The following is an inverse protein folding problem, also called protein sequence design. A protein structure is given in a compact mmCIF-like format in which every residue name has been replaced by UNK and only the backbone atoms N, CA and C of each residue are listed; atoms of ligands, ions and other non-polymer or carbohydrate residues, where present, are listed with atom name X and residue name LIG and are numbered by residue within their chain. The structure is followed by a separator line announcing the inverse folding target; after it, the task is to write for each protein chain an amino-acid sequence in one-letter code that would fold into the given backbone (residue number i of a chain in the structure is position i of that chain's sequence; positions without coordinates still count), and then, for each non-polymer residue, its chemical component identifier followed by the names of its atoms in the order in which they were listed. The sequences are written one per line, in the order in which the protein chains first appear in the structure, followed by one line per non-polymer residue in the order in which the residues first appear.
data_IF_631562168064
#
_entry.id   IF_631562168064
#
_cell.length_a   1.000
_cell.length_b   1.000
_cell.length_c   1.000
_cell.angle_alpha   90.00
_cell.angle_beta   90.00
_cell.angle_gamma   90.00
#
_symmetry.space_group_name_H-M   'P 1'
#
loop_
_entity.id
_entity.type
_entity.pdbx_description
1 polymer ?
#
# COMPACT_ATOMS: atom_id res chain seq x y z
N UNK A 1 -27.34 15.68 -0.81
CA UNK A 1 -27.01 14.15 -0.32
C UNK A 1 -25.38 13.78 -2.01
N UNK A 2 -24.53 14.87 -1.66
CA UNK A 2 -23.31 15.34 -2.22
C UNK A 2 -21.69 15.56 -1.18
N UNK A 3 -21.08 14.38 -0.71
CA UNK A 3 -20.15 14.72 0.01
C UNK A 3 -19.15 13.44 0.39
N UNK A 4 -19.76 12.76 0.56
CA UNK A 4 -18.90 11.51 1.32
C UNK A 4 -18.33 10.86 0.18
N UNK A 5 -18.58 10.65 -1.05
CA UNK A 5 -18.14 10.03 -1.92
C UNK A 5 -17.32 10.68 -2.94
N UNK A 6 -17.11 11.90 -2.89
CA UNK A 6 -15.68 12.69 -3.19
C UNK A 6 -15.01 12.55 -2.17
N UNK A 7 -14.61 12.47 -1.16
CA UNK A 7 -13.90 12.31 -0.28
C UNK A 7 -13.30 11.02 -0.19
N UNK A 8 -13.89 9.84 -0.44
CA UNK A 8 -13.50 8.81 -0.33
C UNK A 8 -12.62 8.34 -1.99
N UNK A 9 -13.21 9.47 -3.33
CA UNK A 9 -12.36 9.05 -4.45
C UNK A 9 -11.22 9.87 -4.40
N UNK A 10 -11.08 10.58 -3.71
CA UNK A 10 -10.07 11.67 -3.04
C UNK A 10 -8.91 10.72 -2.39
N UNK A 11 -9.93 10.02 -1.85
CA UNK A 11 -8.86 9.01 -0.78
C UNK A 11 -7.92 7.76 -1.87
N UNK A 12 -9.13 7.29 -2.13
CA UNK A 12 -8.76 5.93 -3.29
C UNK A 12 -7.21 7.04 -4.20
N UNK A 13 -7.49 7.82 -4.99
CA UNK A 13 -6.58 8.48 -5.59
C UNK A 13 -5.32 8.45 -4.88
N UNK A 14 -4.95 9.22 -3.57
CA UNK A 14 -4.01 9.43 -3.13
C UNK A 14 -3.77 8.42 -2.36
N UNK A 15 -4.67 7.11 -2.33
CA UNK A 15 -3.64 5.73 -2.00
C UNK A 15 -3.18 5.15 -3.11
N UNK A 16 -3.70 5.06 -4.15
CA UNK A 16 -2.94 4.54 -5.57
C UNK A 16 -1.71 5.09 -6.00
N UNK A 17 -1.54 6.40 -5.48
CA UNK A 17 -0.30 7.16 -5.65
C UNK A 17 0.89 6.68 -4.46
N UNK A 18 -0.17 6.63 -3.24
CA UNK A 18 0.94 5.93 -2.62
C UNK A 18 1.64 4.79 -2.66
N UNK A 19 0.74 3.49 -3.20
CA UNK A 19 0.92 2.38 -3.48
C UNK A 19 2.37 2.45 -4.61
N UNK A 20 1.84 3.13 -5.48
CA UNK A 20 2.64 3.46 -7.06
C UNK A 20 4.61 3.87 -6.12
N UNK A 21 4.71 5.20 -5.20
CA UNK A 21 5.53 5.58 -4.58
C UNK A 21 6.21 4.22 -3.92
N UNK A 22 5.83 3.92 -2.81
CA UNK A 22 5.62 2.96 -2.45
C UNK A 22 6.44 1.51 -3.28
N UNK A 23 6.19 1.11 -3.81
CA UNK A 23 6.33 0.22 -4.57
C UNK A 23 7.57 -0.31 -5.42
N UNK A 24 7.80 1.59 -5.73
CA UNK A 24 9.68 2.30 -6.47
C UNK A 24 9.98 1.72 -5.48
N UNK A 25 10.00 2.44 -4.25
CA UNK A 25 10.94 2.61 -3.17
C UNK A 25 11.25 1.38 -2.88
N UNK A 26 10.24 0.44 -2.24
CA UNK A 26 10.70 -1.14 -2.16
C UNK A 26 11.48 -1.94 -3.28
N UNK A 27 10.77 -1.82 -4.20
CA UNK A 27 11.67 -2.96 -5.46
C UNK A 27 13.56 -2.46 -4.68
N UNK A 28 13.77 -1.40 -5.19
CA UNK A 28 14.94 -0.63 -4.87
C UNK A 28 15.90 -1.15 -3.59
N UNK A 29 15.17 -1.55 -2.63
CA UNK A 29 15.50 -2.13 -1.70
C UNK A 29 15.61 -3.75 -1.55
N UNK A 30 14.78 -3.78 -2.22
CA UNK A 30 14.66 -5.89 -2.61
C UNK A 30 13.39 -6.07 -1.59
N UNK A 31 12.89 -5.12 -0.79
CA UNK A 31 11.83 -5.66 0.22
C UNK A 31 10.22 -6.12 -1.05
N UNK A 32 10.37 -7.25 -1.11
CA UNK A 32 9.22 -7.60 -1.97
C UNK A 32 8.12 -7.84 -1.09
N UNK A 33 7.82 -8.41 0.05
CA UNK A 33 6.30 -8.31 0.86
C UNK A 33 5.87 -6.16 0.26
N UNK A 34 6.50 -5.47 0.72
CA UNK A 34 6.26 -3.98 0.68
C UNK A 34 5.54 -3.94 -0.86
N UNK A 35 6.26 -4.51 -1.33
CA UNK A 35 5.99 -4.67 -3.17
C UNK A 35 4.64 -4.97 -3.14
N UNK A 36 4.08 -6.29 -2.83
CA UNK A 36 3.13 -7.24 -2.88
C UNK A 36 1.63 -6.39 -2.26
N UNK A 37 2.28 -5.55 -1.03
CA UNK A 37 1.29 -4.89 -0.66
C UNK A 37 1.05 -3.43 -1.18
N UNK A 38 2.09 -3.02 -1.90
CA UNK A 38 1.81 -1.90 -2.69
C UNK A 38 0.97 -2.52 -4.02
N UNK A 39 1.05 -3.28 -4.55
CA UNK A 39 -0.08 -4.11 -5.85
C UNK A 39 -1.53 -4.17 -5.54
N UNK A 40 -1.80 -4.06 -4.14
CA UNK A 40 -3.11 -4.47 -3.72
C UNK A 40 -3.91 -3.10 -3.77
N UNK A 41 -2.80 -2.25 -2.76
CA UNK A 41 -3.11 -0.99 -2.66
C UNK A 41 -3.98 -0.39 -4.08
N UNK A 42 -2.74 -0.20 -5.16
CA UNK A 42 -3.07 -0.05 -6.21
C UNK A 42 -4.41 -0.60 -7.19
N UNK A 43 -4.29 -1.77 -6.49
CA UNK A 43 -5.76 -2.39 -7.57
C UNK A 43 -7.19 -1.67 -6.81
N UNK A 44 -7.25 -1.81 -5.57
CA UNK A 44 -8.17 -1.35 -4.61
C UNK A 44 -8.38 0.92 -5.09
N UNK A 45 -7.28 1.17 -5.66
CA UNK A 45 -7.48 2.44 -5.80
C UNK A 45 -7.81 2.35 -7.23
N UNK A 46 -7.76 1.28 -8.25
CA UNK A 46 -8.92 1.03 -9.49
C UNK A 46 -10.33 0.75 -9.24
N UNK A 47 -10.86 0.88 -8.23
CA UNK A 47 -11.84 0.11 -7.86
C UNK A 47 -12.19 -1.68 -8.15
N UNK A 48 -10.61 -2.41 -8.06
CA UNK A 48 -10.73 -4.08 -7.94
C UNK A 48 -10.07 -4.32 -7.07
N UNK A 49 -10.56 -5.61 -6.60
CA UNK A 49 -10.53 -6.46 -5.43
C UNK A 49 -8.64 -6.67 -5.42
N UNK A 50 -8.72 -7.16 -3.52
CA UNK A 50 -7.02 -7.65 -4.18
C UNK A 50 -6.53 -8.44 -4.91
N UNK A 51 -7.07 -8.73 -5.57
CA UNK A 51 -6.08 -9.96 -6.86
C UNK A 51 -5.69 -8.87 -8.42
N UNK A 52 -6.91 -7.61 -8.24
CA UNK A 52 -7.41 -7.38 -9.56
C UNK A 52 -7.80 -7.44 -10.72
N UNK A 53 -8.59 -8.82 -10.07
CA UNK A 53 -9.11 -9.69 -11.45
C UNK A 53 -10.73 -9.47 -11.26
N UNK A 54 -11.61 -8.80 -9.99
CA UNK A 54 -12.68 -8.07 -9.91
C UNK A 54 -13.11 -7.07 -10.06
N UNK A 55 -13.85 -5.96 -10.55
CA UNK A 55 -13.90 -4.28 -10.17
C UNK A 55 -14.91 -4.98 -8.97
N UNK A 56 -14.65 -4.27 -7.97
CA UNK A 56 -15.41 -3.81 -6.63
C UNK A 56 -16.42 -2.36 -6.41
N UNK A 57 -17.06 -2.30 -6.88
CA UNK A 57 -17.86 -1.05 -6.98
C UNK A 57 -18.38 -0.38 -5.76
N UNK A 58 -17.89 -1.24 -4.69
CA UNK A 58 -18.05 -0.61 -3.39
C UNK A 58 -17.06 0.11 -2.98
N UNK A 59 -16.85 1.49 -3.22
CA UNK A 59 -15.78 2.47 -2.58
C UNK A 59 -15.76 2.19 -1.42
N UNK A 60 -16.60 2.30 -0.43
CA UNK A 60 -16.23 2.03 1.13
C UNK A 60 -15.42 0.73 1.38
N UNK A 61 -15.77 -0.40 0.74
CA UNK A 61 -15.06 -1.70 0.55
C UNK A 61 -13.65 -1.70 0.28
N UNK A 62 -13.71 -1.09 -1.04
CA UNK A 62 -12.17 -0.20 -1.68
C UNK A 62 -11.23 0.04 -0.29
N UNK A 63 -11.82 1.34 0.44
CA UNK A 63 -11.04 2.31 1.16
C UNK A 63 -10.81 1.48 2.55
N UNK A 64 -11.54 0.60 2.64
CA UNK A 64 -11.54 -0.05 4.12
C UNK A 64 -10.25 -1.15 4.04
N UNK A 65 -10.44 -1.85 2.79
CA UNK A 65 -9.35 -2.82 2.64
C UNK A 65 -8.05 -2.03 1.86
N UNK A 66 -7.98 -0.91 1.27
CA UNK A 66 -6.81 -0.25 1.18
C UNK A 66 -6.19 0.39 2.02
N UNK A 67 -6.62 1.19 3.32
CA UNK A 67 -6.77 1.32 4.76
C UNK A 67 -6.17 0.11 5.18
N UNK A 68 -6.64 -1.13 5.29
CA UNK A 68 -6.05 -1.91 6.29
C UNK A 68 -4.68 -2.57 5.03
N UNK A 69 -4.44 -2.80 4.12
CA UNK A 69 -3.45 -3.06 3.09
C UNK A 69 -2.54 -1.76 3.44
N UNK A 70 -2.58 -0.54 4.06
CA UNK A 70 -1.58 0.57 3.91
C UNK A 70 -0.91 0.43 5.13
N UNK A 71 -2.24 -0.12 6.46
CA UNK A 71 -1.41 -0.28 7.74
C UNK A 71 -0.43 -1.43 7.94
N UNK A 72 -0.75 -2.52 6.90
CA UNK A 72 0.22 -4.05 6.43
C UNK A 72 1.37 -3.07 6.47
N UNK A 73 1.29 -2.36 4.73
CA UNK A 73 2.68 -2.21 4.52
C UNK A 73 3.54 -1.10 4.93
N UNK A 74 3.40 -0.19 5.67
CA UNK A 74 3.60 0.38 7.26
C UNK A 74 4.31 -0.33 8.15
N UNK A 75 3.45 -1.56 8.61
CA UNK A 75 3.96 -2.31 9.65
C UNK A 75 5.51 -3.46 8.82
N UNK A 76 5.26 -3.78 7.74
CA UNK A 76 6.44 -4.55 6.79
C UNK A 76 7.69 -3.59 6.89
N UNK A 77 6.98 -2.11 6.39
CA UNK A 77 8.16 -1.13 5.77
C UNK A 77 9.22 -1.22 7.18
N UNK A 78 8.19 -0.93 8.61
CA UNK A 78 8.95 -0.54 9.78
C UNK A 78 10.26 -2.35 10.54
N UNK A 79 9.76 -3.22 9.52
CA UNK A 79 10.25 -4.44 10.30
C UNK A 79 11.65 -4.14 8.64
N UNK A 80 11.38 -3.73 7.43
CA UNK A 80 12.23 -4.33 6.94
C UNK A 80 13.58 -2.87 7.26
N UNK A 81 13.36 -1.70 7.74
CA UNK A 81 13.98 -0.94 7.96
C UNK A 81 14.36 -1.23 9.90
N UNK A 82 13.81 -2.10 10.55
CA UNK A 82 14.61 -2.32 11.53
C UNK A 82 15.49 -3.50 11.09
N UNK A 83 14.88 -4.29 9.99
CA UNK A 83 16.47 -5.91 9.42
C UNK A 83 17.81 -4.80 9.04
N UNK A 84 17.24 -3.72 8.67
CA UNK A 84 18.23 -2.75 7.96
C UNK A 84 19.01 -2.22 8.72
N UNK A 85 18.43 -1.70 9.83
CA UNK A 85 19.55 -0.92 10.63
C UNK A 85 20.30 -2.12 11.72
N UNK A 86 19.52 -3.24 11.81
CA UNK A 86 20.44 -4.41 12.03
C UNK A 86 21.46 -4.89 11.44
N UNK A 87 21.85 -4.88 10.10
CA UNK A 87 22.45 -5.53 9.01
C UNK A 87 23.75 -4.50 9.25
N UNK A 88 23.07 -3.19 8.97
CA UNK A 88 24.32 -2.36 8.74
C UNK A 88 24.51 -1.76 10.71
N UNK A 89 24.17 -2.33 11.33
CA UNK A 89 24.91 -2.09 12.91
C UNK A 89 25.98 -3.20 13.41
N UNK A 90 25.39 -4.33 12.35
CA UNK A 90 26.66 -5.88 12.65
C UNK A 90 27.65 -5.46 11.31
N UNK A 91 27.92 -5.24 10.38
CA UNK A 91 28.84 -4.43 9.26
C UNK A 91 29.82 -3.99 9.91
N UNK A 92 29.69 -2.95 11.13
CA UNK A 92 30.17 -1.66 11.76
C UNK A 92 31.01 -1.46 12.38
N UNK A 93 31.56 -3.18 13.01
CA UNK A 93 31.96 -3.59 14.02
C UNK A 93 33.33 -4.85 13.41
#
# INVERSE_FOLDING_TARGET
MIDNSYREKKDLAQLSALGHFLKGSSATLGLTKVKDSCEKIQNFGAHKDETGTKDEPDDEVCLKHCKTTIEQAKAEFKEAEAALKKFYRDEGS
#
